data_IF_650147051439
#
_entry.id   IF_650147051439
#
_cell.length_a   1.000
_cell.length_b   1.000
_cell.length_c   1.000
_cell.angle_alpha   90.00
_cell.angle_beta   90.00
_cell.angle_gamma   90.00
#
_symmetry.space_group_name_H-M   'P 1'
#
loop_
_entity.id
_entity.type
_entity.pdbx_description
1 polymer ?
#
# COMPACT_ATOMS: atom_id res chain seq x y z
N UNK A 1 -19.81 20.10 7.20
CA UNK A 1 -19.03 18.78 7.15
C UNK A 1 -17.79 19.00 8.71
N UNK A 2 -17.24 20.20 8.62
CA UNK A 2 -15.86 20.46 9.64
C UNK A 2 -16.33 19.64 10.98
N UNK A 3 -17.88 19.85 11.68
CA UNK A 3 -17.81 18.93 13.08
C UNK A 3 -18.07 17.50 13.17
N UNK A 4 -18.47 16.76 11.11
CA UNK A 4 -18.29 15.40 10.90
C UNK A 4 -16.85 15.08 10.98
N UNK A 5 -15.69 15.92 10.70
CA UNK A 5 -14.13 15.56 11.07
C UNK A 5 -14.09 15.75 12.05
N UNK A 6 -14.43 16.77 12.97
CA UNK A 6 -14.11 17.36 14.18
C UNK A 6 -14.44 15.50 15.37
N UNK A 7 -15.96 14.76 14.95
CA UNK A 7 -16.33 13.42 15.36
C UNK A 7 -15.16 12.37 14.97
N UNK A 8 -14.72 12.51 13.99
CA UNK A 8 -13.60 11.59 13.42
C UNK A 8 -12.49 11.87 14.46
N UNK A 9 -11.96 12.45 14.09
CA UNK A 9 -10.98 13.27 15.37
C UNK A 9 -11.07 12.59 16.66
N UNK A 10 -12.42 12.58 17.20
CA UNK A 10 -12.29 12.46 19.20
C UNK A 10 -12.02 10.94 18.93
N UNK A 11 -13.28 10.46 18.17
CA UNK A 11 -13.16 8.69 18.18
C UNK A 11 -11.97 8.58 18.23
N UNK A 12 -11.33 8.58 16.99
CA UNK A 12 -9.66 8.03 16.71
C UNK A 12 -8.56 7.95 17.41
N UNK A 13 -9.37 9.24 18.90
CA UNK A 13 -8.24 9.45 20.15
C UNK A 13 -9.03 8.40 20.74
N UNK A 14 -10.54 7.89 21.14
CA UNK A 14 -11.17 7.60 22.17
C UNK A 14 -10.90 5.96 21.72
N UNK A 15 -11.05 5.23 20.79
CA UNK A 15 -10.94 3.99 20.06
C UNK A 15 -9.56 3.58 19.46
N UNK A 16 -8.50 4.30 20.10
CA UNK A 16 -7.30 3.90 20.26
C UNK A 16 -7.05 2.64 21.40
N UNK A 17 -6.61 1.50 21.23
CA UNK A 17 -6.44 0.30 21.93
C UNK A 17 -7.67 -0.67 21.41
N UNK A 18 -9.11 0.00 21.83
CA UNK A 18 -10.20 -1.09 21.05
C UNK A 18 -10.26 -1.72 20.03
N UNK A 19 -9.55 -0.66 19.07
CA UNK A 19 -9.24 -1.35 17.49
C UNK A 19 -8.40 -1.91 16.72
N UNK A 20 -7.61 -2.31 18.00
CA UNK A 20 -6.00 -3.21 17.38
C UNK A 20 -6.02 -4.00 16.66
N UNK A 21 -7.34 -5.03 16.61
CA UNK A 21 -7.25 -6.09 15.72
C UNK A 21 -7.87 -5.37 14.15
N UNK A 22 -8.85 -4.06 14.02
CA UNK A 22 -9.17 -3.79 12.88
C UNK A 22 -7.61 -3.20 12.17
N UNK A 23 -7.07 -2.05 12.90
CA UNK A 23 -5.84 -1.71 12.95
C UNK A 23 -5.34 -2.91 12.23
N UNK A 24 -5.08 -3.57 13.07
CA UNK A 24 -3.62 -4.78 12.26
C UNK A 24 -4.12 -5.44 10.80
N UNK A 25 -5.18 -5.52 10.71
CA UNK A 25 -6.04 -5.86 9.40
C UNK A 25 -5.80 -4.74 8.14
N UNK A 26 -5.82 -4.02 8.65
CA UNK A 26 -5.84 -2.53 7.68
C UNK A 26 -4.53 -2.44 7.09
N UNK A 27 -3.97 -2.64 8.34
CA UNK A 27 -1.66 -2.14 8.15
C UNK A 27 -1.73 -3.77 7.13
N UNK A 28 -2.10 -4.74 7.93
CA UNK A 28 -1.65 -5.82 6.74
C UNK A 28 -1.61 -5.94 5.68
N UNK A 29 -3.17 -5.41 5.15
CA UNK A 29 -3.45 -5.06 3.40
C UNK A 29 -2.35 -4.03 2.94
N UNK A 30 -2.27 -2.76 3.77
CA UNK A 30 -1.43 -1.73 3.26
C UNK A 30 -0.12 -1.77 2.64
N UNK A 31 0.61 -2.95 4.04
CA UNK A 31 1.82 -3.36 3.51
C UNK A 31 1.68 -4.77 4.02
N UNK A 32 1.71 -5.54 2.65
CA UNK A 32 2.07 -7.00 2.96
C UNK A 32 3.40 -7.61 3.40
N UNK A 33 3.27 -8.49 3.67
CA UNK A 33 4.65 -9.41 3.77
C UNK A 33 5.35 -9.33 2.92
N UNK A 34 6.88 -9.12 3.12
CA UNK A 34 7.94 -9.35 1.79
C UNK A 34 7.96 -10.68 0.97
N UNK A 35 7.14 -11.73 2.19
CA UNK A 35 7.26 -12.95 1.39
C UNK A 35 6.24 -13.74 0.82
N UNK A 36 5.07 -13.11 0.72
CA UNK A 36 4.44 -12.77 0.03
C UNK A 36 3.60 -12.90 -1.48
N UNK A 37 4.06 -13.98 -2.15
CA UNK A 37 4.29 -13.80 -3.41
C UNK A 37 3.67 -12.79 -4.41
N UNK A 38 4.55 -12.42 -4.93
CA UNK A 38 4.39 -11.00 -5.92
C UNK A 38 3.04 -11.23 -7.13
N UNK A 39 2.93 -12.64 -7.26
CA UNK A 39 1.77 -12.98 -7.65
C UNK A 39 -0.05 -13.11 -7.09
N UNK A 40 0.33 -12.98 -5.69
CA UNK A 40 -0.59 -13.26 -4.77
C UNK A 40 -1.02 -11.98 -3.71
N UNK A 41 0.24 -10.82 -4.13
CA UNK A 41 -0.06 -9.69 -3.76
C UNK A 41 -1.31 -8.52 -4.46
N UNK A 42 -1.70 -9.68 -5.46
CA UNK A 42 -3.06 -8.65 -6.48
C UNK A 42 -4.51 -8.97 -6.50
N UNK A 43 -5.12 -9.98 -5.63
CA UNK A 43 -6.39 -10.08 -5.63
C UNK A 43 -6.99 -9.17 -4.37
N UNK A 44 -6.99 -8.18 -4.62
CA UNK A 44 -7.98 -7.46 -3.58
C UNK A 44 -9.48 -7.61 -4.33
N UNK A 45 -10.20 -8.62 -3.77
CA UNK A 45 -11.02 -9.65 -4.11
C UNK A 45 -12.26 -8.27 -3.38
N UNK A 46 -13.49 -9.12 -3.85
CA UNK A 46 -14.97 -8.24 -2.80
C UNK A 46 -14.51 -8.90 -1.22
N UNK A 47 -13.97 -9.88 -0.45
CA UNK A 47 -13.82 -9.95 0.63
C UNK A 47 -12.91 -9.40 1.08
N UNK A 48 -11.35 -8.94 0.75
CA UNK A 48 -10.79 -7.90 0.89
C UNK A 48 -11.34 -6.26 1.08
N UNK A 49 -12.22 -6.08 0.35
CA UNK A 49 -13.09 -4.64 0.01
C UNK A 49 -14.14 -4.90 1.40
N UNK A 50 -14.39 -5.96 2.12
CA UNK A 50 -15.31 -5.88 2.98
C UNK A 50 -14.48 -6.14 4.22
N UNK A 51 -13.45 -6.55 4.17
CA UNK A 51 -12.19 -6.37 5.29
C UNK A 51 -11.79 -4.57 5.46
N UNK A 52 -11.41 -4.35 4.04
CA UNK A 52 -11.32 -2.61 4.44
C UNK A 52 -12.17 -1.98 5.12
N UNK A 53 -13.39 -1.80 4.52
CA UNK A 53 -14.26 -1.56 4.84
C UNK A 53 -14.53 -1.75 6.34
N UNK A 54 -15.11 -2.89 6.89
CA UNK A 54 -15.18 -3.13 8.03
C UNK A 54 -14.30 -2.42 9.10
N UNK A 55 -13.06 -2.52 8.80
CA UNK A 55 -11.68 -1.68 9.39
C UNK A 55 -11.80 -0.53 9.55
N UNK A 56 -11.56 0.04 8.54
CA UNK A 56 -12.42 1.62 7.82
C UNK A 56 -12.84 2.24 8.63
N UNK A 57 -14.18 1.50 8.66
CA UNK A 57 -15.70 2.07 9.63
C UNK A 57 -15.54 1.96 11.10
N UNK A 58 -14.89 0.55 11.77
CA UNK A 58 -14.53 0.85 13.25
C UNK A 58 -13.09 1.74 13.77
N UNK A 59 -12.10 2.02 12.65
CA UNK A 59 -11.20 2.40 13.03
C UNK A 59 -11.49 4.33 12.85
N UNK A 60 -12.32 4.91 11.99
CA UNK A 60 -12.35 5.75 11.91
C UNK A 60 -14.04 6.67 11.83
N UNK A 61 -15.14 5.58 11.22
CA UNK A 61 -15.96 6.07 11.39
C UNK A 61 -16.98 6.38 12.47
N UNK A 62 -16.45 5.15 13.27
CA UNK A 62 -17.36 4.91 13.92
C UNK A 62 -19.11 4.15 14.35
N UNK A 63 -18.54 3.41 13.22
CA UNK A 63 -19.74 2.32 12.59
C UNK A 63 -21.25 3.28 11.65
N UNK A 64 -20.57 4.03 11.65
CA UNK A 64 -21.31 4.93 10.76
C UNK A 64 -22.54 4.79 9.60
N UNK A 65 -20.87 4.01 8.80
CA UNK A 65 -21.16 3.52 7.44
C UNK A 65 -21.59 2.64 7.12
N UNK A 66 -21.86 1.18 8.51
CA UNK A 66 -22.30 0.23 8.39
C UNK A 66 -24.00 -0.10 7.87
N UNK A 67 -24.34 -0.60 7.14
CA UNK A 67 -25.76 -0.75 6.39
C UNK A 67 -26.16 0.67 5.63
N UNK A 68 -25.20 1.55 5.27
CA UNK A 68 -25.27 2.26 4.45
C UNK A 68 -24.36 2.70 3.22
N UNK A 69 -23.82 1.79 3.20
CA UNK A 69 -22.49 2.08 1.82
C UNK A 69 -22.51 0.58 1.48
N UNK A 70 -22.92 0.86 0.07
CA UNK A 70 -22.48 -0.12 -0.46
C UNK A 70 -21.81 0.17 -2.06
N UNK A 71 -20.93 -0.67 -2.83
CA UNK A 71 -19.85 -0.53 -3.24
C UNK A 71 -19.94 -1.94 -4.75
N UNK A 72 -20.15 -1.44 -5.83
CA UNK A 72 -19.87 -2.26 -7.01
C UNK A 72 -18.90 -1.34 -8.29
N UNK A 73 -18.31 -2.38 -8.68
CA UNK A 73 -17.01 -2.49 -10.11
C UNK A 73 -18.15 -2.07 -11.36
N UNK A 74 -17.45 -0.93 -11.84
CA UNK A 74 -17.56 -0.47 -12.93
C UNK A 74 -17.38 -1.50 -14.40
N UNK A 75 -18.43 -1.87 -14.70
CA UNK A 75 -17.79 -3.10 -16.13
C UNK A 75 -17.20 -2.02 -17.18
N UNK A 76 -16.21 -3.05 -17.82
CA UNK A 76 -15.33 -1.62 -18.25
C UNK A 76 -16.16 -1.69 -20.28
N UNK A 77 -17.13 -2.02 -20.27
CA UNK A 77 -18.08 -1.27 -21.17
C UNK A 77 -19.08 -0.21 -21.27
N UNK A 78 -18.31 0.81 -21.24
CA UNK A 78 -18.64 2.10 -21.68
C UNK A 78 -18.45 2.61 -23.00
N UNK A 79 -19.40 1.86 -23.62
CA UNK A 79 -19.56 2.60 -25.19
C UNK A 79 -20.14 4.05 -24.84
N UNK A 80 -19.21 4.80 -24.91
CA UNK A 80 -18.96 6.40 -25.11
C UNK A 80 -18.32 7.09 -24.20
N UNK A 81 -16.87 7.23 -25.36
CA UNK A 81 -15.77 7.42 -24.83
C UNK A 81 -15.90 8.99 -23.83
N UNK A 82 -15.32 8.91 -22.53
CA UNK A 82 -15.42 9.91 -21.67
C UNK A 82 -14.98 9.17 -20.33
N UNK A 83 -15.41 7.64 -20.06
CA UNK A 83 -14.92 6.82 -18.63
C UNK A 83 -13.56 6.83 -18.63
N UNK A 84 -12.96 7.49 -19.46
CA UNK A 84 -11.23 6.31 -19.07
C UNK A 84 -10.49 7.55 -17.92
N UNK A 85 -10.95 8.36 -17.26
CA UNK A 85 -10.49 8.97 -16.09
C UNK A 85 -10.51 8.76 -14.69
N UNK A 86 -12.27 8.26 -14.58
CA UNK A 86 -12.73 8.09 -13.43
C UNK A 86 -12.54 6.78 -12.43
N UNK A 87 -11.64 7.12 -11.35
CA UNK A 87 -10.98 5.97 -10.89
C UNK A 87 -12.23 5.45 -9.67
N UNK A 88 -12.85 6.36 -9.18
CA UNK A 88 -13.94 6.04 -8.49
C UNK A 88 -14.80 7.02 -8.17
N UNK A 89 -16.03 6.92 -7.81
CA UNK A 89 -17.31 7.63 -7.55
C UNK A 89 -18.02 7.30 -6.15
N UNK A 90 -18.55 8.52 -5.54
CA UNK A 90 -20.11 7.96 -4.77
C UNK A 90 -21.11 8.79 -5.33
N UNK A 91 -21.95 8.06 -5.00
CA UNK A 91 -23.43 8.63 -5.15
C UNK A 91 -24.22 8.67 -3.87
N UNK A 92 -25.13 9.14 -3.56
CA UNK A 92 -26.02 9.55 -2.71
C UNK A 92 -27.20 9.32 -3.29
N UNK A 93 -28.36 8.74 -2.10
CA UNK A 93 -29.77 8.78 -2.18
C UNK A 93 -30.27 8.47 -0.59
N UNK A 94 -31.51 9.22 -0.90
CA UNK A 94 -32.33 9.04 0.64
C UNK A 94 -32.17 7.08 1.01
N UNK A 95 -31.99 6.86 2.07
CA UNK A 95 -31.85 5.36 2.58
C UNK A 95 -33.40 4.76 2.26
N UNK A 96 -33.79 3.93 2.13
CA UNK A 96 -34.46 3.05 1.60
C UNK A 96 -34.84 2.28 2.92
N UNK A 97 -36.17 1.89 2.79
CA UNK A 97 -36.66 1.22 4.09
C UNK A 97 -35.81 -0.14 4.55
N UNK A 98 -35.78 -0.53 5.79
CA UNK A 98 -36.14 -0.37 6.98
C UNK A 98 -35.53 1.16 7.65
N UNK A 99 -34.55 1.61 6.99
CA UNK A 99 -33.85 2.68 7.23
C UNK A 99 -34.57 4.36 6.79
N UNK A 100 -35.75 4.13 7.23
CA UNK A 100 -36.20 5.14 6.20
C UNK A 100 -36.14 6.62 6.45
N UNK A 101 -34.62 6.81 7.38
CA UNK A 101 -34.55 8.38 7.75
C UNK A 101 -32.49 8.35 7.54
N UNK A 102 -32.44 9.61 6.81
CA UNK A 102 -30.99 9.74 6.49
C UNK A 102 -30.37 8.92 4.90
N UNK A 103 -29.39 9.41 4.70
CA UNK A 103 -28.86 8.98 3.64
C UNK A 103 -28.25 7.50 3.39
N UNK A 104 -28.01 6.79 2.14
CA UNK A 104 -27.11 5.86 1.97
C UNK A 104 -26.23 6.18 0.55
N UNK A 105 -25.48 5.63 0.44
CA UNK A 105 -24.35 6.10 -0.88
C UNK A 105 -24.11 4.49 -1.62
N UNK A 106 -23.70 4.83 -2.90
CA UNK A 106 -22.85 3.77 -3.65
C UNK A 106 -21.71 4.12 -4.14
N UNK A 107 -21.18 3.54 -3.77
CA UNK A 107 -19.38 3.42 -4.76
C UNK A 107 -19.23 2.99 -5.77
N UNK A 108 -18.64 3.69 -6.76
CA UNK A 108 -18.57 2.81 -8.29
C UNK A 108 -16.78 2.91 -8.58
N UNK A 109 -16.48 1.70 -8.57
CA UNK A 109 -14.91 1.75 -8.54
C UNK A 109 -14.86 1.18 -10.03
N UNK A 110 -13.60 1.90 -10.25
CA UNK A 110 -12.87 1.60 -11.67
C UNK A 110 -12.26 0.69 -11.94
N UNK A 111 -13.09 -0.95 -12.48
CA UNK A 111 -12.39 -2.24 -12.67
C UNK A 111 -10.76 -1.87 -13.42
N UNK A 112 -11.63 -0.76 -14.76
CA UNK A 112 -9.81 -1.10 -15.62
C UNK A 112 -8.79 -0.40 -14.68
N UNK A 113 -8.93 0.44 -14.59
CA UNK A 113 -8.19 1.22 -13.70
C UNK A 113 -7.48 0.78 -12.45
N UNK A 114 -8.17 0.28 -10.80
CA UNK A 114 -7.77 -0.12 -10.14
C UNK A 114 -7.78 -1.46 -10.53
N UNK A 115 -7.92 -2.65 -11.22
CA UNK A 115 -6.97 -3.96 -10.99
C UNK A 115 -6.38 -3.85 -12.43
N UNK A 116 -5.42 -2.51 -12.65
CA UNK A 116 -4.53 -2.72 -13.48
C UNK A 116 -3.28 -3.00 -12.95
N UNK A 117 -2.68 -4.20 -13.11
CA UNK A 117 -1.31 -4.42 -12.70
C UNK A 117 -0.37 -3.83 -12.66
N UNK A 118 0.28 -2.61 -12.98
CA UNK A 118 1.05 -1.47 -13.99
C UNK A 118 1.18 -0.35 -12.10
N UNK A 119 -0.04 -0.38 -11.25
CA UNK A 119 -0.49 -0.01 -9.91
C UNK A 119 -0.19 -0.82 -8.83
N UNK A 120 0.35 -0.46 -7.79
CA UNK A 120 0.64 -1.08 -6.93
C UNK A 120 -0.94 -1.08 -6.28
N UNK A 121 -1.34 -2.28 -4.78
CA UNK A 121 -1.99 -2.16 -4.17
C UNK A 121 -2.73 -1.24 -3.31
N UNK A 122 -1.81 -0.03 -3.16
CA UNK A 122 -2.37 0.85 -2.28
C UNK A 122 -3.35 1.94 -2.94
N UNK A 123 -3.38 1.96 -4.50
CA UNK A 123 -4.16 2.41 -5.44
C UNK A 123 -5.80 2.31 -4.84
N UNK A 124 -6.23 0.94 -5.28
CA UNK A 124 -7.10 0.24 -4.78
C UNK A 124 -7.93 0.72 -3.42
N UNK A 125 -6.73 0.25 -2.53
CA UNK A 125 -7.01 0.84 -1.38
C UNK A 125 -7.27 2.35 -0.20
N UNK A 126 -6.55 2.93 -1.36
CA UNK A 126 -6.61 4.74 -0.95
C UNK A 126 -7.48 5.02 -1.89
N UNK A 127 -8.46 4.46 -3.25
CA UNK A 127 -9.06 4.96 -3.90
C UNK A 127 -10.58 5.01 -3.01
N UNK A 128 -10.78 3.05 -2.52
CA UNK A 128 -11.70 2.95 -1.57
C UNK A 128 -11.82 3.73 -0.25
N UNK A 129 -10.73 3.88 0.54
CA UNK A 129 -11.06 4.97 1.42
C UNK A 129 -11.21 6.36 1.12
N UNK A 130 -10.98 6.97 0.50
CA UNK A 130 -10.88 8.20 -0.30
C UNK A 130 -12.57 7.95 -0.55
N UNK A 131 -13.48 7.36 -0.57
CA UNK A 131 -15.00 6.89 -1.75
C UNK A 131 -15.52 7.00 -0.15
N UNK A 132 -15.07 6.12 0.76
CA UNK A 132 -15.37 5.64 2.46
C UNK A 132 -15.41 7.32 3.05
N UNK A 133 -14.85 8.16 2.78
CA UNK A 133 -14.94 9.56 3.46
C UNK A 133 -15.86 10.47 2.29
N UNK A 134 -15.98 10.47 1.61
CA UNK A 134 -16.86 10.89 0.69
C UNK A 134 -18.72 10.45 1.53
N UNK A 135 -18.78 8.97 1.38
CA UNK A 135 -20.04 8.57 1.68
C UNK A 135 -20.01 9.01 3.45
N UNK A 136 -19.02 8.78 4.34
CA UNK A 136 -19.06 9.79 5.38
C UNK A 136 -20.05 11.38 6.04
N UNK A 137 -19.77 11.67 4.66
CA UNK A 137 -19.74 13.19 4.73
C UNK A 137 -20.80 13.12 4.11
N UNK A 138 -21.61 12.64 3.29
CA UNK A 138 -22.76 12.69 2.13
C UNK A 138 -23.83 11.79 3.75
N UNK A 139 -23.27 10.86 4.55
CA UNK A 139 -24.65 10.43 5.60
C UNK A 139 -24.32 11.18 6.58
N UNK A 140 -23.57 11.72 7.14
CA UNK A 140 -23.34 13.15 8.06
C UNK A 140 -23.75 14.51 7.61
N UNK A 141 -24.09 14.81 6.27
CA UNK A 141 -24.44 16.32 5.99
C UNK A 141 -25.19 15.94 5.38
N UNK A 142 -25.65 15.04 4.47
CA UNK A 142 -26.47 15.07 3.23
C UNK A 142 -25.90 15.53 1.78
N UNK A 143 -26.41 16.28 0.65
CA UNK A 143 -26.45 16.56 -0.69
C UNK A 143 -25.06 17.95 -0.41
N UNK A 144 -25.38 18.37 0.82
CA UNK A 144 -24.47 19.93 1.07
C UNK A 144 -23.38 19.60 1.14
N UNK A 145 -22.48 18.16 1.73
CA UNK A 145 -21.51 17.58 1.06
C UNK A 145 -20.97 17.33 -0.17
N UNK A 146 -21.61 17.97 -1.36
CA UNK A 146 -21.16 17.86 -2.63
C UNK A 146 -20.59 18.78 -3.06
N UNK A 147 -20.33 20.11 -2.17
CA UNK A 147 -19.89 21.71 -2.81
C UNK A 147 -18.20 21.29 -2.77
N UNK A 148 -17.87 22.04 -4.00
CA UNK A 148 -16.05 21.42 -4.34
C UNK A 148 -16.00 20.48 -5.12
N UNK A 149 -16.80 19.46 -6.05
CA UNK A 149 -16.79 18.16 -5.39
C UNK A 149 -16.48 17.05 -4.67
N UNK A 150 -16.82 17.58 -3.58
CA UNK A 150 -16.81 16.38 -2.49
C UNK A 150 -15.28 16.68 -1.60
N UNK A 151 -14.44 17.84 -1.56
CA UNK A 151 -13.31 17.24 -1.20
C UNK A 151 -13.80 19.13 -0.73
N UNK A 152 -14.46 19.05 0.36
CA UNK A 152 -14.83 20.41 1.28
C UNK A 152 -13.47 20.39 2.16
N UNK A 153 -13.54 20.90 2.96
CA UNK A 153 -12.47 21.49 4.36
C UNK A 153 -12.61 20.27 5.19
N UNK A 154 -13.90 19.66 5.33
CA UNK A 154 -14.38 18.86 6.25
C UNK A 154 -13.92 17.17 5.73
N UNK A 155 -13.40 16.90 4.36
CA UNK A 155 -13.07 15.74 3.44
C UNK A 155 -11.50 15.86 3.79
N UNK A 156 -10.90 17.19 3.54
CA UNK A 156 -9.21 17.24 3.23
C UNK A 156 -8.34 17.40 5.18
N UNK A 157 -9.58 17.78 6.02
CA UNK A 157 -9.07 17.07 7.31
C UNK A 157 -9.14 15.92 7.63
N UNK A 158 -10.31 15.07 7.33
CA UNK A 158 -10.36 13.29 7.33
C UNK A 158 -9.23 12.85 6.73
N UNK A 159 -8.75 13.11 5.84
CA UNK A 159 -8.27 12.45 4.53
C UNK A 159 -6.30 12.98 5.46
N UNK A 160 -6.17 14.01 5.53
CA UNK A 160 -4.84 14.29 6.70
C UNK A 160 -4.86 13.65 8.39
N UNK A 161 -5.87 13.10 8.44
CA UNK A 161 -6.04 12.66 9.77
C UNK A 161 -5.85 10.71 9.13
N UNK A 162 -6.26 10.25 8.09
CA UNK A 162 -6.69 8.80 8.24
C UNK A 162 -4.94 8.74 8.08
N UNK A 163 -4.18 9.25 6.50
CA UNK A 163 -2.93 9.52 6.29
C UNK A 163 -1.62 9.79 7.46
N UNK A 164 -2.02 10.55 8.35
CA UNK A 164 -1.29 10.53 9.24
C UNK A 164 -1.71 9.45 10.34
N UNK A 165 -2.74 8.81 10.90
CA UNK A 165 -2.79 7.25 11.22
C UNK A 165 -2.02 6.34 10.56
N UNK A 166 -1.73 6.46 8.99
CA UNK A 166 -1.44 5.20 8.53
C UNK A 166 0.69 5.38 8.72
N UNK A 167 0.84 7.05 7.93
CA UNK A 167 2.27 7.03 7.93
C UNK A 167 2.26 8.24 6.46
N UNK A 168 2.48 9.55 7.09
CA UNK A 168 2.36 10.82 6.22
C UNK A 168 2.89 10.28 4.82
N UNK A 169 2.23 10.44 3.81
CA UNK A 169 2.42 10.23 2.57
C UNK A 169 2.04 9.00 1.90
N UNK A 170 1.66 8.18 2.70
CA UNK A 170 1.30 6.69 2.39
C UNK A 170 0.25 6.40 1.44
N UNK A 171 -1.01 7.05 2.07
CA UNK A 171 -1.90 6.61 1.67
C UNK A 171 -2.68 8.08 0.22
N UNK A 172 -2.15 9.06 0.58
CA UNK A 172 -2.31 10.25 -0.52
C UNK A 172 -3.83 10.26 -1.16
N UNK A 173 -4.74 10.53 0.29
CA UNK A 173 -5.74 10.61 -0.35
C UNK A 173 -6.43 11.56 -1.06
N UNK A 174 -5.71 12.67 -0.39
CA UNK A 174 -6.16 14.25 -1.77
C UNK A 174 -5.68 14.06 -2.83
N UNK A 175 -4.62 13.13 -3.32
CA UNK A 175 -3.75 13.11 -4.55
C UNK A 175 -4.47 12.55 -5.53
N UNK A 176 -4.83 11.16 -4.98
CA UNK A 176 -5.63 10.36 -6.19
C UNK A 176 -6.16 10.83 -7.10
N UNK A 177 -7.01 11.80 -7.46
CA UNK A 177 -7.48 12.27 -8.88
C UNK A 177 -6.36 13.30 -9.62
N UNK A 178 -5.38 13.34 -8.89
CA UNK A 178 -4.86 14.10 -9.14
C UNK A 178 -3.41 13.74 -10.12
N UNK A 179 -3.09 13.04 -9.23
CA UNK A 179 -1.76 11.78 -10.00
C UNK A 179 -1.39 10.45 -9.33
N UNK A 180 -1.71 9.31 -10.65
CA UNK A 180 -1.53 7.96 -10.23
C UNK A 180 -0.04 7.22 -10.05
N UNK A 181 1.11 8.61 -10.67
CA UNK A 181 2.25 7.89 -10.83
C UNK A 181 2.75 7.69 -9.37
N UNK A 182 2.49 7.83 -8.49
CA UNK A 182 2.83 7.91 -6.99
C UNK A 182 2.28 6.13 -6.91
N UNK A 183 1.41 5.53 -7.75
CA UNK A 183 1.26 4.57 -7.31
C UNK A 183 1.55 2.92 -8.24
N UNK A 184 2.60 3.59 -9.32
CA UNK A 184 2.99 2.85 -10.19
C UNK A 184 4.02 1.85 -9.39
N UNK A 185 4.46 0.67 -9.33
CA UNK A 185 5.56 0.23 -8.89
C UNK A 185 6.90 0.54 -9.79
N UNK A 186 7.60 1.22 -8.85
CA UNK A 186 8.89 1.05 -8.65
C UNK A 186 9.35 -0.41 -9.21
N UNK A 187 9.46 -0.58 -10.64
CA UNK A 187 10.20 -1.43 -11.19
C UNK A 187 11.55 -1.49 -10.72
N UNK A 188 11.86 -2.29 -9.28
CA UNK A 188 12.96 -2.46 -8.77
C UNK A 188 14.22 -1.66 -9.12
N UNK A 189 14.43 -0.35 -8.86
CA UNK A 189 15.72 -0.08 -8.56
C UNK A 189 16.78 -1.24 -8.40
N UNK A 190 17.32 -1.67 -9.17
CA UNK A 190 17.85 -3.30 -8.46
C UNK A 190 18.73 -2.41 -7.33
N UNK A 191 19.60 -3.22 -6.65
CA UNK A 191 20.02 -2.63 -5.56
C UNK A 191 21.44 -1.60 -6.22
N UNK A 192 20.88 -0.23 -5.52
CA UNK A 192 21.91 0.64 -5.69
C UNK A 192 23.43 0.10 -5.41
N UNK A 193 24.31 -0.48 -6.23
CA UNK A 193 25.26 -0.98 -6.39
C UNK A 193 25.90 0.33 -5.46
N UNK A 194 25.86 0.06 -4.23
CA UNK A 194 27.00 1.22 -3.43
C UNK A 194 27.92 0.69 -3.62
N UNK A 195 28.79 1.26 -4.46
CA UNK A 195 30.11 1.37 -4.76
C UNK A 195 30.61 0.93 -3.75
N UNK A 196 31.06 0.09 -3.18
CA UNK A 196 32.20 0.24 -2.41
C UNK A 196 33.77 0.36 -2.83
N UNK A 197 34.19 1.69 -2.27
CA UNK A 197 34.94 2.36 -1.96
C UNK A 197 35.38 1.47 -1.00
N UNK A 198 37.04 1.10 -1.00
CA UNK A 198 37.52 0.59 0.19
C UNK A 198 38.12 1.62 0.47
N UNK A 199 37.66 2.15 1.84
CA UNK A 199 38.59 3.21 2.65
C UNK A 199 40.02 2.48 3.15
N UNK A 200 40.75 2.98 2.07
CA UNK A 200 42.25 2.73 2.92
C UNK A 200 42.12 3.23 4.64
N UNK A 201 42.54 2.25 5.66
CA UNK A 201 43.12 3.38 7.00
C UNK A 201 44.10 3.30 6.72
N UNK A 202 44.89 4.36 7.02
CA UNK A 202 46.41 4.88 7.23
C UNK A 202 46.81 4.22 8.49
N UNK A 203 47.56 3.57 8.86
CA UNK A 203 48.99 3.26 10.19
C UNK A 203 50.09 2.70 9.43
N UNK A 204 50.84 3.35 10.39
CA UNK A 204 52.03 3.44 10.28
C UNK A 204 53.52 2.63 10.27
N UNK A 205 54.15 2.44 9.41
CA UNK A 205 55.42 1.93 9.82
C UNK A 205 55.80 0.96 10.99
N UNK A 206 56.31 -0.53 10.48
CA UNK A 206 57.18 -1.18 10.85
C UNK A 206 57.91 -2.24 10.10
N UNK A 207 59.58 -2.09 10.10
CA UNK A 207 60.04 -2.56 9.11
C UNK A 207 60.12 -4.04 9.08
N UNK A 208 59.98 -4.97 8.92
CA UNK A 208 61.53 -6.21 8.93
C UNK A 208 61.50 -6.30 7.41
N UNK A 209 63.22 -7.16 7.21
CA UNK A 209 63.50 -6.97 5.97
C UNK A 209 63.28 -8.40 4.71
N UNK A 210 62.82 -8.41 3.24
CA UNK A 210 63.02 -9.81 2.88
C UNK A 210 64.56 -9.56 1.86
N UNK A 211 65.24 -11.01 1.96
CA UNK A 211 65.86 -11.28 1.20
C UNK A 211 65.42 -11.34 -0.82
N UNK A 212 66.61 -11.07 -1.25
CA UNK A 212 65.86 -11.73 -2.71
C UNK A 212 65.76 -12.91 -3.21
N UNK A 213 65.82 -13.62 -4.50
CA UNK A 213 64.96 -14.92 -4.62
C UNK A 213 66.44 -15.26 -5.81
N UNK A 214 67.00 -16.76 -5.39
CA UNK A 214 67.67 -17.00 -6.52
C UNK A 214 67.11 -17.38 -8.11
N UNK A 215 67.83 -18.17 -8.75
CA UNK A 215 67.98 -17.50 -10.23
C UNK A 215 67.26 -19.33 -10.96
N UNK A 216 66.43 -19.56 -11.89
CA UNK A 216 66.30 -20.97 -12.06
C UNK A 216 67.50 -21.19 -13.15
N UNK A 217 67.29 -23.36 -13.22
CA UNK A 217 67.40 -24.06 -13.72
C UNK A 217 66.98 -25.34 -14.08
N UNK A 218 66.96 -25.31 -15.59
CA UNK A 218 66.18 -26.32 -16.09
C UNK A 218 67.10 -27.74 -15.75
N UNK A 219 65.76 -28.73 -15.49
CA UNK A 219 65.66 -30.04 -16.46
C UNK A 219 64.85 -31.40 -15.72
N UNK A 220 64.29 -31.71 -16.96
CA UNK A 220 63.89 -32.91 -17.14
C UNK A 220 62.60 -33.41 -16.48
N UNK A 221 61.88 -34.48 -17.32
CA UNK A 221 61.08 -35.45 -16.84
C UNK A 221 61.57 -36.67 -16.35
N UNK A 222 61.27 -38.07 -15.79
CA UNK A 222 59.75 -38.52 -16.19
C UNK A 222 58.72 -39.34 -14.59
N UNK A 223 57.72 -39.21 -14.68
CA UNK A 223 56.69 -40.13 -14.16
C UNK A 223 57.56 -41.57 -14.19
N UNK A 224 57.08 -42.59 -13.09
CA UNK A 224 55.95 -43.52 -13.12
C UNK A 224 54.66 -43.70 -12.11
N UNK A 225 53.81 -44.08 -12.19
CA UNK A 225 52.92 -45.23 -11.62
C UNK A 225 53.27 -45.32 -10.07
N UNK A 226 52.42 -45.46 -9.11
CA UNK A 226 52.04 -47.05 -8.61
C UNK A 226 50.60 -46.74 -7.76
N UNK A 227 49.77 -47.65 -7.32
CA UNK A 227 48.72 -47.52 -7.05
C UNK A 227 49.00 -48.20 -5.55
N UNK A 228 47.93 -47.70 -4.73
CA UNK A 228 47.24 -48.62 -3.45
C UNK A 228 45.97 -47.44 -2.89
N UNK A 229 45.02 -48.05 -2.69
CA UNK A 229 44.03 -49.33 -2.12
C UNK A 229 44.34 -49.26 -0.55
N UNK A 230 43.14 -49.19 -0.10
CA UNK A 230 42.39 -49.96 1.14
C UNK A 230 41.49 -48.97 1.51
N UNK A 231 39.96 -48.50 2.15
CA UNK A 231 39.08 -49.61 2.97
C UNK A 231 39.62 -49.88 4.08
N UNK A 232 38.72 -49.45 5.28
CA UNK A 232 38.36 -49.64 6.06
C UNK A 232 37.67 -49.24 6.84
N UNK A 233 36.26 -48.53 7.15
CA UNK A 233 35.71 -49.71 7.87
C UNK A 233 35.55 -49.22 9.32
N UNK A 234 34.48 -48.22 9.91
CA UNK A 234 34.13 -48.24 10.80
C UNK A 234 32.74 -47.53 11.22
#
# INVERSE_FOLDING_TARGET
DLNAASRVAQHMKWAKGKVKRHERILRALIHPKAHADKRTDFELDNAALESIFSAADEIFFYGRLSHRVHWEWSSGCAQGGDSSKIIGTTALRKASPPHRDGYETLIVLSSPILRNTSYNRRLLISTFLHELIHSYLFICCGFKARHCGGHTPGFGRIAALIDQWEGHGTLRLCDIEADLEWFREEHARGPAVHAYQPNHPSHPYQHHQHPPPPPPHHHDRPRPHNNNNNNNNN
#
